data_IF_410756612409
#
_entry.id   IF_410756612409
#
_cell.length_a   1.000
_cell.length_b   1.000
_cell.length_c   1.000
_cell.angle_alpha   90.00
_cell.angle_beta   90.00
_cell.angle_gamma   90.00
#
_symmetry.space_group_name_H-M   'P 1'
#
loop_
_entity.id
_entity.type
_entity.pdbx_description
1 polymer ?
#
# COMPACT_ATOMS: atom_id res chain seq x y z
N UNK A 1 -62.54 13.01 31.80
CA UNK A 1 -62.48 11.71 30.91
C UNK A 1 -62.96 11.36 29.25
N UNK A 2 -62.15 11.49 28.72
CA UNK A 2 -62.79 10.51 27.06
C UNK A 2 -61.19 10.58 26.73
N UNK A 3 -61.39 8.81 26.17
CA UNK A 3 -59.82 8.61 26.22
C UNK A 3 -59.67 9.70 24.25
N UNK A 4 -58.66 9.60 24.16
CA UNK A 4 -58.06 9.40 22.83
C UNK A 4 -57.23 8.56 22.18
N UNK A 5 -58.02 7.82 21.13
CA UNK A 5 -57.86 6.45 20.17
C UNK A 5 -56.35 6.48 19.69
N UNK A 6 -55.86 5.65 20.37
CA UNK A 6 -54.65 5.42 20.03
C UNK A 6 -54.42 4.03 18.77
N UNK A 7 -55.52 4.22 17.77
CA UNK A 7 -55.63 2.70 17.11
C UNK A 7 -55.38 3.68 15.92
N UNK A 8 -55.10 4.29 15.24
CA UNK A 8 -55.67 4.51 14.00
C UNK A 8 -54.21 5.34 13.44
N UNK A 9 -53.05 5.34 14.05
CA UNK A 9 -52.01 6.20 13.28
C UNK A 9 -51.05 4.55 12.80
N UNK A 10 -51.23 3.25 13.50
CA UNK A 10 -50.57 2.30 12.90
C UNK A 10 -50.74 1.97 11.32
N UNK A 11 -50.66 2.65 10.57
CA UNK A 11 -51.33 1.75 9.14
C UNK A 11 -50.48 2.26 7.99
N UNK A 12 -49.48 3.34 7.87
CA UNK A 12 -48.61 4.04 7.33
C UNK A 12 -46.97 3.98 7.26
N UNK A 13 -46.09 2.39 8.27
CA UNK A 13 -45.03 2.52 8.20
C UNK A 13 -45.01 1.61 6.82
N UNK A 14 -44.48 2.41 5.40
CA UNK A 14 -44.35 2.27 4.48
C UNK A 14 -42.82 2.45 4.24
N UNK A 15 -42.10 1.32 4.30
CA UNK A 15 -40.81 1.01 3.52
C UNK A 15 -40.36 2.02 3.14
N UNK A 16 -39.28 2.86 4.31
CA UNK A 16 -38.12 3.51 3.86
C UNK A 16 -36.76 2.57 4.66
N UNK A 17 -36.87 1.74 3.74
CA UNK A 17 -35.56 0.39 3.75
C UNK A 17 -34.66 0.56 2.51
N UNK A 18 -34.32 1.57 2.33
CA UNK A 18 -32.97 2.29 1.21
C UNK A 18 -31.99 1.81 2.52
N UNK A 19 -31.04 1.13 1.97
CA UNK A 19 -29.49 1.11 2.98
C UNK A 19 -28.49 1.94 2.86
N UNK A 20 -28.69 2.62 3.91
CA UNK A 20 -27.45 3.41 4.38
C UNK A 20 -26.54 2.59 4.27
N UNK A 21 -25.65 1.89 3.53
CA UNK A 21 -24.60 1.53 3.27
C UNK A 21 -23.85 2.63 3.53
N UNK A 22 -23.37 3.28 4.44
CA UNK A 22 -22.47 4.07 4.84
C UNK A 22 -20.82 3.34 4.83
N UNK A 23 -20.19 2.97 3.17
CA UNK A 23 -18.31 2.95 3.70
C UNK A 23 -18.07 3.29 4.53
N UNK A 24 -18.15 1.66 5.10
CA UNK A 24 -16.83 1.03 5.46
C UNK A 24 -15.56 0.92 4.32
N UNK A 25 -15.12 1.91 3.32
CA UNK A 25 -13.84 1.79 2.78
C UNK A 25 -12.95 0.99 4.08
N UNK A 26 -12.75 -0.31 3.83
CA UNK A 26 -11.32 -0.62 4.64
C UNK A 26 -10.57 -0.03 4.12
N UNK A 27 -10.55 1.15 5.46
CA UNK A 27 -8.53 1.25 5.50
C UNK A 27 -8.82 1.20 7.34
N UNK A 28 -7.17 0.77 7.32
CA UNK A 28 -6.76 0.45 8.29
C UNK A 28 -7.11 -1.28 8.38
N UNK A 29 -6.22 -2.02 7.70
CA UNK A 29 -5.13 -3.08 8.67
C UNK A 29 -3.87 -2.49 7.26
N UNK A 30 -3.46 -1.07 6.87
CA UNK A 30 -1.96 -0.93 6.75
C UNK A 30 -1.41 -1.12 7.84
N UNK A 31 -0.82 -2.29 8.08
CA UNK A 31 0.69 -2.34 8.99
C UNK A 31 0.99 -1.57 7.78
N UNK A 32 1.62 -0.10 8.69
CA UNK A 32 2.37 1.15 7.82
C UNK A 32 3.69 0.31 6.98
N UNK A 33 3.03 0.05 5.52
CA UNK A 33 4.28 -0.70 4.60
C UNK A 33 5.18 0.42 4.98
N UNK A 34 6.32 0.88 4.95
CA UNK A 34 7.55 1.50 5.37
C UNK A 34 8.85 1.07 4.80
N UNK A 35 7.69 -0.12 3.72
CA UNK A 35 9.08 -0.59 2.85
C UNK A 35 8.88 0.96 1.80
N UNK A 36 8.36 1.56 1.39
CA UNK A 36 8.37 2.01 0.42
C UNK A 36 9.89 3.36 0.53
N UNK A 37 9.29 3.89 1.63
CA UNK A 37 11.00 4.98 2.10
C UNK A 37 12.53 4.23 2.42
N UNK A 38 12.22 2.93 2.97
CA UNK A 38 13.43 1.86 3.08
C UNK A 38 14.01 1.55 1.74
N UNK A 39 13.28 0.71 0.58
CA UNK A 39 13.80 0.60 -0.54
C UNK A 39 14.04 1.83 -0.92
N UNK A 40 13.64 3.07 -1.00
CA UNK A 40 13.87 4.58 -1.39
C UNK A 40 15.43 4.96 -1.40
N UNK A 41 15.26 4.63 0.22
CA UNK A 41 16.96 4.93 0.95
C UNK A 41 17.90 4.04 0.53
N UNK A 42 17.24 2.61 0.47
CA UNK A 42 18.29 1.69 0.14
C UNK A 42 19.33 2.22 -1.43
N UNK A 43 18.13 1.99 -2.21
CA UNK A 43 18.27 2.47 -3.53
C UNK A 43 18.90 3.72 -3.81
N UNK A 44 18.90 4.92 -2.97
CA UNK A 44 19.65 6.06 -3.41
C UNK A 44 21.38 5.55 -2.83
N UNK A 45 21.33 5.00 -1.55
CA UNK A 45 22.62 4.71 -1.14
C UNK A 45 23.67 3.89 -2.59
N UNK A 46 22.74 3.05 -3.14
CA UNK A 46 23.70 2.27 -4.22
C UNK A 46 23.54 3.21 -5.26
N UNK A 47 23.25 4.19 -5.59
CA UNK A 47 23.30 5.42 -6.66
C UNK A 47 24.53 5.87 -5.76
N UNK A 48 24.55 6.35 -4.92
CA UNK A 48 25.35 7.58 -4.26
C UNK A 48 26.76 6.33 -4.51
N UNK A 49 27.11 5.16 -3.95
CA UNK A 49 28.46 4.13 -4.24
C UNK A 49 28.83 4.15 -5.95
N UNK A 50 27.40 3.79 -6.76
CA UNK A 50 28.01 4.07 -8.09
C UNK A 50 28.93 5.30 -8.86
N UNK A 51 28.29 5.94 -8.12
CA UNK A 51 28.70 7.82 -8.34
C UNK A 51 30.22 8.40 -7.50
N UNK A 52 30.42 7.49 -6.85
CA UNK A 52 31.46 7.79 -5.82
C UNK A 52 32.85 7.55 -5.75
N UNK A 53 33.71 8.52 -6.00
CA UNK A 53 35.22 8.68 -6.37
C UNK A 53 36.02 7.43 -5.35
N UNK A 54 35.67 7.63 -4.14
CA UNK A 54 35.86 6.68 -2.98
C UNK A 54 35.67 5.10 -2.97
N UNK A 55 34.47 4.74 -3.52
CA UNK A 55 34.22 3.36 -3.36
C UNK A 55 35.22 2.52 -4.94
N UNK A 56 35.25 1.15 -4.85
CA UNK A 56 36.38 0.33 -5.41
C UNK A 56 35.40 -0.22 -6.51
N UNK A 57 35.93 0.14 -7.91
CA UNK A 57 35.07 -0.52 -9.05
C UNK A 57 34.18 -2.26 -8.90
N UNK A 58 34.41 -2.77 -7.86
CA UNK A 58 33.88 -4.16 -7.75
C UNK A 58 32.79 -3.66 -6.95
N UNK A 59 32.76 -2.65 -5.84
CA UNK A 59 31.64 -2.74 -5.07
C UNK A 59 30.76 -1.67 -5.65
N UNK A 60 30.87 -1.01 -6.80
CA UNK A 60 30.23 0.21 -7.46
C UNK A 60 29.64 -0.67 -8.95
N UNK A 61 30.28 -1.91 -8.99
CA UNK A 61 29.35 -3.24 -10.55
C UNK A 61 28.70 -3.70 -9.42
N UNK A 62 28.89 -3.98 -8.26
CA UNK A 62 28.11 -4.60 -7.11
C UNK A 62 26.59 -3.78 -6.88
N UNK A 63 26.96 -2.18 -6.47
CA UNK A 63 25.78 -2.13 -6.42
C UNK A 63 24.95 -1.59 -7.79
N UNK A 64 25.48 -1.52 -8.69
CA UNK A 64 24.53 -1.17 -10.35
C UNK A 64 23.89 -2.93 -10.65
N UNK A 65 24.61 -3.58 -9.94
CA UNK A 65 23.91 -4.95 -10.49
C UNK A 65 22.73 -5.25 -9.70
N UNK A 66 22.60 -4.52 -8.34
CA UNK A 66 21.23 -4.60 -7.33
C UNK A 66 20.28 -3.77 -8.19
N UNK A 67 20.91 -2.18 -8.38
CA UNK A 67 19.81 -1.25 -8.82
C UNK A 67 19.03 -1.78 -10.20
N UNK A 68 19.56 -2.58 -11.29
CA UNK A 68 19.20 -3.12 -11.96
C UNK A 68 18.32 -3.94 -11.72
N UNK A 69 18.64 -5.16 -11.06
CA UNK A 69 17.64 -6.07 -10.18
C UNK A 69 16.53 -5.32 -10.00
N UNK A 70 16.63 -4.53 -8.76
CA UNK A 70 15.10 -3.71 -8.58
C UNK A 70 14.57 -2.99 -9.54
N UNK A 71 15.04 -2.69 -11.21
CA UNK A 71 14.36 -2.12 -11.98
C UNK A 71 13.92 -3.30 -12.62
N UNK A 72 14.21 -4.23 -12.79
CA UNK A 72 13.86 -5.77 -13.34
C UNK A 72 12.77 -5.99 -12.87
N UNK A 73 12.77 -6.21 -11.26
CA UNK A 73 11.33 -6.88 -10.24
C UNK A 73 10.39 -5.72 -10.60
N UNK A 74 10.56 -4.55 -10.35
CA UNK A 74 9.51 -3.29 -10.53
C UNK A 74 9.33 -3.54 -12.01
N UNK A 75 9.72 -3.93 -13.14
CA UNK A 75 8.79 -3.84 -14.18
C UNK A 75 8.36 -4.80 -14.94
N UNK A 76 8.28 -6.20 -14.18
CA UNK A 76 8.01 -7.38 -13.75
C UNK A 76 6.42 -7.59 -14.38
N UNK A 77 6.05 -8.02 -15.60
CA UNK A 77 4.15 -7.99 -15.77
C UNK A 77 3.84 -8.83 -15.44
N UNK A 78 4.62 -10.36 -15.17
CA UNK A 78 4.11 -11.37 -15.02
C UNK A 78 3.67 -11.33 -13.30
N UNK A 79 3.78 -10.62 -12.55
CA UNK A 79 3.84 -10.29 -11.13
C UNK A 79 4.45 -8.80 -10.91
N UNK A 80 3.46 -8.46 -10.02
CA UNK A 80 3.39 -7.43 -9.50
C UNK A 80 4.05 -7.29 -8.47
N UNK A 81 5.49 -7.00 -7.91
CA UNK A 81 6.09 -6.98 -6.91
C UNK A 81 5.52 -5.56 -6.01
N UNK A 82 5.11 -5.92 -4.90
CA UNK A 82 5.16 -4.61 -3.74
C UNK A 82 6.77 -4.14 -3.36
N UNK A 83 6.71 -2.85 -2.77
CA UNK A 83 8.14 -2.33 -2.64
C UNK A 83 8.41 -3.38 -1.25
N UNK A 84 8.28 -3.85 -0.48
CA UNK A 84 8.35 -4.78 0.24
C UNK A 84 8.94 -5.68 -0.05
N UNK A 85 8.50 -6.71 -1.27
CA UNK A 85 9.44 -7.56 -2.04
C UNK A 85 10.19 -7.18 -2.94
N UNK A 86 10.10 -6.27 -3.38
CA UNK A 86 11.43 -5.80 -4.26
C UNK A 86 12.44 -5.76 -2.88
N UNK A 87 12.12 -5.07 -2.22
CA UNK A 87 13.49 -5.29 -1.08
C UNK A 87 13.90 -6.28 -0.71
N UNK A 88 12.98 -7.48 -0.08
CA UNK A 88 13.19 -8.53 0.77
C UNK A 88 14.27 -9.27 -0.34
N UNK A 89 13.50 -9.02 -1.99
CA UNK A 89 14.56 -9.71 -2.70
C UNK A 89 15.97 -9.35 -3.09
N UNK A 90 16.44 -7.89 -2.66
CA UNK A 90 17.57 -7.44 -2.95
C UNK A 90 18.51 -7.56 -1.64
N UNK A 91 17.98 -8.32 -0.61
CA UNK A 91 18.96 -8.13 0.25
C UNK A 91 19.24 -10.12 0.27
N UNK A 92 18.61 -11.03 -0.33
CA UNK A 92 18.89 -12.39 -0.38
C UNK A 92 19.33 -12.32 -1.86
#
# INVERSE_FOLDING_TARGET
MAKFDFSKALKLVSVALVASSALTVSAAEREADDCTPRLEKYLQTLRDNVSSDYISPRQKEASQKLLDKAARLKANTEYHYTDCAVFDKLLF
#
